data_IF_070143361377
#
_entry.id   IF_070143361377
#
_cell.length_a   1.000
_cell.length_b   1.000
_cell.length_c   1.000
_cell.angle_alpha   90.00
_cell.angle_beta   90.00
_cell.angle_gamma   90.00
#
_symmetry.space_group_name_H-M   'P 1'
#
loop_
_entity.id
_entity.type
_entity.pdbx_description
1 polymer ?
#
# COMPACT_ATOMS: atom_id res chain seq x y z
N UNK A 1 -3.24 18.79 -12.24
CA UNK A 1 -1.67 18.44 -12.14
C UNK A 1 -1.27 16.86 -12.62
N UNK A 2 -0.22 16.76 -13.58
CA UNK A 2 0.22 15.33 -13.99
C UNK A 2 0.58 14.24 -12.99
N UNK A 3 0.19 13.42 -12.16
CA UNK A 3 0.54 12.33 -11.21
C UNK A 3 1.77 11.97 -11.89
N UNK A 4 2.66 12.16 -10.55
CA UNK A 4 3.88 11.77 -10.40
C UNK A 4 3.92 9.89 -9.74
N UNK A 5 4.51 9.13 -10.42
CA UNK A 5 5.00 7.87 -10.25
C UNK A 5 6.00 7.76 -9.27
N UNK A 6 5.96 7.59 -8.03
CA UNK A 6 6.73 7.09 -6.71
C UNK A 6 7.24 5.72 -7.02
N UNK A 7 8.34 5.09 -6.77
CA UNK A 7 8.44 3.63 -6.76
C UNK A 7 8.55 3.31 -5.67
N UNK A 8 7.66 2.10 -5.20
CA UNK A 8 8.15 1.32 -3.98
C UNK A 8 8.47 0.06 -4.21
N UNK A 9 9.11 -0.06 -5.49
CA UNK A 9 9.46 -1.62 -6.27
C UNK A 9 8.21 -2.78 -6.74
N UNK A 10 9.02 -3.87 -7.90
CA UNK A 10 7.97 -4.51 -8.24
C UNK A 10 8.29 -5.63 -7.32
N UNK A 11 8.51 -5.69 -6.19
CA UNK A 11 8.36 -7.33 -5.52
C UNK A 11 7.19 -7.59 -4.78
N UNK A 12 6.52 -9.15 -4.55
CA UNK A 12 5.55 -9.24 -4.00
C UNK A 12 5.12 -8.76 -2.56
N UNK A 13 5.86 -7.67 -2.16
CA UNK A 13 5.56 -6.97 -0.58
C UNK A 13 5.88 -5.25 -1.09
N UNK A 14 5.97 -5.27 -2.41
CA UNK A 14 5.27 -3.52 -2.48
C UNK A 14 4.44 -2.78 -1.91
N UNK A 15 3.40 -3.50 -1.74
CA UNK A 15 2.62 -2.73 -0.72
C UNK A 15 2.51 -2.10 0.80
N UNK A 16 3.53 -2.93 1.36
CA UNK A 16 3.86 -2.81 2.42
C UNK A 16 4.84 -1.46 2.06
N UNK A 17 6.14 -1.60 1.18
CA UNK A 17 6.84 -0.67 0.60
C UNK A 17 5.89 1.03 -0.01
N UNK A 18 5.12 0.71 -0.61
CA UNK A 18 4.14 1.94 -0.91
C UNK A 18 3.30 2.47 0.18
N UNK A 19 2.85 1.69 1.12
CA UNK A 19 2.22 2.58 2.56
C UNK A 19 3.40 3.26 3.44
N UNK A 20 4.59 2.40 3.56
CA UNK A 20 5.90 3.17 3.90
C UNK A 20 5.91 4.47 3.15
N UNK A 21 6.49 4.12 2.39
CA UNK A 21 6.80 5.88 1.25
C UNK A 21 5.74 6.82 1.70
N UNK A 22 4.87 6.50 1.51
CA UNK A 22 3.22 7.26 1.47
C UNK A 22 3.53 7.72 2.99
N UNK A 23 3.98 7.17 4.08
CA UNK A 23 4.08 8.08 5.47
C UNK A 23 4.73 9.00 5.61
N UNK A 24 6.40 8.54 4.84
CA UNK A 24 7.47 9.08 4.73
C UNK A 24 7.37 10.63 4.08
N UNK A 25 6.27 10.37 2.66
CA UNK A 25 5.95 11.79 1.77
C UNK A 25 5.58 12.63 2.67
N UNK A 26 4.25 12.23 3.98
CA UNK A 26 3.23 13.19 4.40
C UNK A 26 4.10 13.73 5.89
N UNK A 27 5.48 13.12 5.92
CA UNK A 27 6.28 13.54 7.16
C UNK A 27 6.01 12.90 8.05
N UNK A 28 5.13 11.99 8.63
CA UNK A 28 4.73 11.33 9.51
C UNK A 28 5.74 9.33 9.40
N UNK A 29 6.89 9.14 9.34
CA UNK A 29 7.70 8.30 9.14
C UNK A 29 7.58 7.29 10.43
N UNK A 30 6.92 7.45 11.74
CA UNK A 30 6.95 6.80 12.62
C UNK A 30 5.43 6.43 12.37
N UNK A 31 4.72 6.97 11.48
CA UNK A 31 3.28 5.58 11.39
C UNK A 31 3.59 4.12 10.69
N UNK A 32 4.90 4.04 10.24
CA UNK A 32 4.83 2.85 9.70
C UNK A 32 6.49 3.00 9.86
N UNK A 33 6.64 2.31 11.25
CA UNK A 33 8.54 2.30 11.13
C UNK A 33 9.14 1.09 10.65
N UNK A 34 10.07 1.06 9.92
CA UNK A 34 10.64 -0.05 9.31
C UNK A 34 10.86 -1.52 9.78
N UNK A 35 11.10 -1.08 11.46
CA UNK A 35 11.23 -2.65 12.43
C UNK A 35 9.55 -3.26 11.92
N UNK A 36 8.79 -2.73 11.95
CA UNK A 36 6.99 -3.66 11.81
C UNK A 36 7.26 -4.11 11.03
N UNK A 37 7.38 -3.16 9.59
CA UNK A 37 7.44 -4.27 7.87
C UNK A 37 8.49 -5.05 8.37
N UNK A 38 9.82 -4.78 8.71
CA UNK A 38 10.16 -6.18 8.90
C UNK A 38 10.31 -7.42 9.55
N UNK A 39 9.49 -7.18 10.81
CA UNK A 39 8.97 -8.43 11.66
C UNK A 39 7.86 -8.95 10.92
N UNK A 40 6.66 -7.93 10.70
CA UNK A 40 5.21 -8.67 10.10
C UNK A 40 5.95 -9.44 8.60
N UNK A 41 6.83 -9.04 7.48
CA UNK A 41 7.50 -9.65 6.75
C UNK A 41 8.37 -11.22 6.90
N UNK A 42 9.17 -11.36 8.62
CA UNK A 42 9.41 -12.33 8.59
C UNK A 42 8.71 -13.05 9.28
N UNK A 43 7.53 -12.82 10.30
CA UNK A 43 6.34 -13.94 10.62
C UNK A 43 5.59 -14.10 9.32
N UNK A 44 5.50 -13.90 8.27
CA UNK A 44 4.82 -14.13 7.18
C UNK A 44 5.72 -15.16 6.25
N UNK A 45 6.77 -15.57 6.61
CA UNK A 45 7.47 -16.35 6.21
C UNK A 45 7.94 -17.27 7.32
N UNK A 46 8.14 -17.40 8.15
CA UNK A 46 7.73 -18.39 8.89
C UNK A 46 6.95 -18.99 9.18
N UNK A 47 5.57 -18.74 8.70
CA UNK A 47 4.67 -19.27 8.96
C UNK A 47 4.16 -19.85 7.35
N UNK A 48 5.09 -19.46 6.04
CA UNK A 48 5.17 -20.33 4.98
C UNK A 48 4.07 -19.48 4.11
N UNK A 49 4.14 -18.09 4.48
CA UNK A 49 2.84 -17.28 3.80
C UNK A 49 3.82 -17.04 2.15
N UNK A 50 3.00 -17.40 1.06
CA UNK A 50 4.13 -16.92 -0.45
C UNK A 50 2.92 -15.89 -0.61
N UNK A 51 4.36 -14.56 -0.71
CA UNK A 51 3.87 -13.15 -0.78
C UNK A 51 4.16 -13.20 -2.29
N UNK A 52 4.71 -13.84 -2.87
CA UNK A 52 5.38 -13.46 -4.30
C UNK A 52 4.36 -13.22 -5.27
N UNK A 53 3.34 -13.63 -5.15
CA UNK A 53 2.25 -12.82 -5.94
C UNK A 53 1.88 -11.87 -5.82
N UNK A 54 2.11 -11.34 -4.48
CA UNK A 54 1.45 -9.97 -4.27
C UNK A 54 0.39 -9.89 -2.82
N UNK A 55 0.01 -8.92 -2.09
CA UNK A 55 -0.59 -8.71 -0.51
C UNK A 55 -1.78 -8.86 -0.76
N UNK A 56 -2.77 -9.67 -0.52
CA UNK A 56 -4.14 -9.67 -0.40
C UNK A 56 -4.48 -9.10 0.59
N UNK A 57 -5.80 -7.95 0.39
CA UNK A 57 -6.57 -7.37 1.48
C UNK A 57 -6.43 -7.96 2.87
N UNK A 58 -6.29 -9.40 2.96
CA UNK A 58 -6.78 -9.91 4.25
C UNK A 58 -5.22 -9.55 4.82
N UNK A 59 -4.31 -9.87 3.92
CA UNK A 59 -2.82 -9.93 4.48
C UNK A 59 -2.67 -8.37 4.97
N UNK A 60 -2.91 -7.13 4.73
CA UNK A 60 -2.48 -6.37 4.47
C UNK A 60 -3.29 -5.81 5.67
N UNK A 61 -4.89 -5.62 6.08
CA UNK A 61 -5.47 -5.67 7.16
C UNK A 61 -4.43 -6.20 8.64
N UNK A 62 -4.04 -7.41 8.36
CA UNK A 62 -3.26 -7.92 9.36
C UNK A 62 -2.04 -7.21 9.57
N UNK A 63 -1.40 -6.63 8.51
CA UNK A 63 -0.20 -5.77 8.89
C UNK A 63 -1.23 -4.53 9.83
N UNK A 64 -1.95 -3.48 9.01
CA UNK A 64 -2.62 -2.61 9.55
C UNK A 64 -2.92 -2.28 11.01
N UNK A 65 -3.28 -3.46 11.50
CA UNK A 65 -3.68 -4.47 12.71
C UNK A 65 -2.53 -4.59 13.70
N UNK A 66 -1.11 -5.02 13.20
CA UNK A 66 -0.23 -4.65 13.65
C UNK A 66 0.28 -3.29 14.24
N UNK A 67 0.28 -2.34 13.20
CA UNK A 67 0.84 -1.02 13.28
C UNK A 67 -0.14 -0.56 14.45
N UNK A 68 -1.43 -0.52 14.40
CA UNK A 68 -2.39 -0.52 15.09
C UNK A 68 -2.25 -0.60 16.74
N UNK A 69 -1.29 -1.65 16.76
CA UNK A 69 -1.05 -2.38 18.38
C UNK A 69 0.33 -1.78 18.99
N UNK A 70 1.04 -1.31 17.93
CA UNK A 70 2.08 -0.77 18.11
C UNK A 70 2.06 1.40 18.48
N UNK A 71 0.53 1.46 18.29
CA UNK A 71 0.29 3.21 18.60
C UNK A 71 0.45 3.79 17.37
N UNK A 72 0.76 3.34 16.05
CA UNK A 72 0.20 3.81 14.84
C UNK A 72 -1.20 4.28 15.03
N UNK A 73 -0.86 5.83 13.70
CA UNK A 73 -2.02 6.66 13.83
C UNK A 73 -2.45 6.05 12.33
N UNK A 74 -2.36 5.40 12.05
CA UNK A 74 -2.94 4.70 10.55
C UNK A 74 -4.47 4.61 10.55
N UNK A 75 -5.11 5.01 10.44
CA UNK A 75 -7.26 4.03 10.43
C UNK A 75 -7.23 3.37 9.62
N UNK A 76 -7.49 2.03 9.94
CA UNK A 76 -8.41 1.03 8.59
C UNK A 76 -9.46 1.78 8.62
N UNK A 77 -10.40 2.42 9.06
CA UNK A 77 -11.27 2.83 8.76
C UNK A 77 -11.57 4.07 7.44
N UNK A 78 -10.20 5.32 7.69
CA UNK A 78 -10.21 5.81 6.49
C UNK A 78 -9.33 5.51 5.20
N UNK A 79 -8.22 4.18 5.71
CA UNK A 79 -8.09 3.67 4.10
C UNK A 79 -9.09 2.74 3.22
N UNK A 80 -10.14 2.64 3.96
CA UNK A 80 -11.29 1.58 3.72
C UNK A 80 -12.19 3.10 3.05
N UNK A 81 -12.04 4.16 3.85
CA UNK A 81 -13.26 5.00 3.13
C UNK A 81 -12.92 5.62 1.81
N UNK A 82 -11.45 5.59 1.74
CA UNK A 82 -10.69 6.35 0.85
C UNK A 82 -10.27 5.21 -0.52
N UNK A 83 -10.52 4.07 -0.01
CA UNK A 83 -10.52 2.91 -0.93
C UNK A 83 -11.54 2.98 -1.96
N UNK A 84 -10.98 3.14 -3.68
CA UNK A 84 -11.42 2.47 -4.74
C UNK A 84 -12.06 1.21 -4.81
N UNK A 85 -13.25 0.88 -4.94
CA UNK A 85 -14.00 -0.40 -4.75
C UNK A 85 -13.93 -1.10 -5.98
N UNK A 86 -13.86 -0.39 -7.35
CA UNK A 86 -13.27 -1.34 -8.61
C UNK A 86 -11.88 -0.89 -9.08
N UNK A 87 -11.45 -1.79 -9.85
CA UNK A 87 -10.15 -1.70 -10.75
C UNK A 87 -10.46 -1.19 -12.12
N UNK A 88 -9.57 -0.33 -12.58
CA UNK A 88 -9.49 0.90 -13.59
C UNK A 88 -8.24 0.29 -14.42
N UNK A 89 -8.71 -0.11 -15.82
CA UNK A 89 -7.60 -0.64 -16.65
C UNK A 89 -7.54 0.68 -18.16
N UNK A 90 -5.96 1.01 -18.27
CA UNK A 90 -6.01 1.90 -19.19
C UNK A 90 -5.98 3.33 -18.87
N UNK A 91 -5.49 4.18 -19.56
CA UNK A 91 -5.95 5.80 -19.50
C UNK A 91 -7.23 6.69 -18.75
N UNK A 92 -7.64 6.17 -20.13
CA UNK A 92 -9.53 6.07 -20.12
C UNK A 92 -10.20 6.47 -18.46
N UNK A 93 -9.44 5.19 -17.69
CA UNK A 93 -10.43 4.19 -16.67
C UNK A 93 -9.91 5.06 -15.35
N UNK A 94 -8.26 5.70 -15.29
CA UNK A 94 -7.64 6.52 -14.73
C UNK A 94 -8.62 7.96 -14.91
N UNK A 95 -8.41 8.63 -15.99
CA UNK A 95 -8.94 9.67 -15.69
C UNK A 95 -10.63 9.72 -15.17
N UNK A 96 -11.43 8.71 -15.00
CA UNK A 96 -12.59 8.77 -14.45
C UNK A 96 -12.15 9.11 -13.14
N UNK A 97 -11.32 8.95 -12.80
CA UNK A 97 -11.11 9.17 -10.97
C UNK A 97 -11.15 10.35 -10.86
N UNK A 98 -12.02 10.55 -9.21
CA UNK A 98 -11.81 12.20 -9.09
C UNK A 98 -10.92 11.65 -8.42
N UNK A 99 -9.50 12.29 -8.32
CA UNK A 99 -8.52 12.05 -7.04
C UNK A 99 -8.17 13.70 -7.22
N UNK A 100 -8.25 13.79 -5.38
CA UNK A 100 -7.96 15.21 -4.42
C UNK A 100 -6.51 15.19 -4.51
N UNK A 101 -5.91 16.03 -4.31
CA UNK A 101 -4.32 16.76 -3.92
C UNK A 101 -4.25 15.15 -2.32
N UNK A 102 -2.97 14.74 -3.51
CA UNK A 102 -2.52 13.52 -1.70
C UNK A 102 -1.73 12.89 -2.53
N UNK A 103 -1.26 11.84 -1.69
CA UNK A 103 -0.58 10.50 -1.79
C UNK A 103 -1.42 9.74 -1.79
N UNK A 104 -1.71 8.68 -2.90
CA UNK A 104 -2.40 7.49 -3.23
C UNK A 104 -1.33 5.83 -3.48
N UNK A 105 -2.10 5.16 -2.31
CA UNK A 105 -0.90 3.64 -2.73
C UNK A 105 -2.15 2.98 -3.96
N UNK A 106 -1.56 2.96 -4.85
CA UNK A 106 -2.07 2.01 -5.92
C UNK A 106 -1.43 0.75 -6.68
N UNK A 107 -2.34 -0.23 -5.87
CA UNK A 107 -2.17 -1.78 -6.27
C UNK A 107 -2.53 -1.78 -8.21
N UNK A 108 -1.43 -2.21 -8.79
CA UNK A 108 -1.31 -2.95 -10.31
C UNK A 108 -1.70 -4.34 -10.05
N UNK A 109 -2.99 -4.94 -10.60
CA UNK A 109 -2.70 -6.50 -11.52
C UNK A 109 -2.06 -6.57 -13.03
N UNK A 110 -0.45 -6.80 -13.01
CA UNK A 110 -0.53 -7.53 -13.73
C UNK A 110 -0.48 -9.34 -14.09
N UNK A 111 -0.66 -9.78 -14.92
CA UNK A 111 -0.64 -11.49 -15.15
C UNK A 111 -0.77 -12.09 -13.67
N UNK A 112 -1.38 -11.62 -12.76
CA UNK A 112 -2.07 -12.17 -11.45
C UNK A 112 -0.68 -12.01 -10.64
N UNK A 113 0.47 -10.70 -11.04
CA UNK A 113 1.26 -10.30 -9.95
C UNK A 113 0.44 -8.92 -9.55
N UNK A 114 0.40 -8.60 -8.41
CA UNK A 114 0.38 -7.42 -7.23
C UNK A 114 1.32 -6.65 -7.10
N UNK A 115 1.49 -6.08 -7.73
CA UNK A 115 2.35 -4.74 -7.77
C UNK A 115 1.87 -3.21 -7.20
N UNK A 116 2.81 -2.50 -6.30
CA UNK A 116 1.83 -1.41 -5.81
C UNK A 116 3.29 0.17 -5.68
N UNK A 117 2.62 1.09 -5.51
CA UNK A 117 3.51 2.06 -5.71
C UNK A 117 2.63 3.49 -5.37
N UNK A 118 3.41 4.54 -4.93
CA UNK A 118 2.84 5.97 -4.38
C UNK A 118 2.42 6.80 -5.94
N UNK A 119 1.37 7.27 -5.79
CA UNK A 119 1.02 8.39 -6.93
C UNK A 119 0.39 9.68 -6.04
N UNK A 120 1.82 10.28 -6.41
CA UNK A 120 1.17 11.99 -5.72
C UNK A 120 0.19 12.86 -6.95
N UNK A 121 -0.87 12.92 -6.52
CA UNK A 121 -1.83 13.71 -7.44
C UNK A 121 -1.77 14.90 -6.90
#
# INVERSE_FOLDING_TARGET
TIPTLIGASASGTCLFSALHQAVQLLGEPSAVPDTEVERFLADADKRGADLSRGVSWKVFRAFLAQLKRVGSRISLKDLEYNRQRTGHRGIAGIKRLKLEDGFYIVAANTMGVWHAFVLEV
#
